data_IF_942264168112
#
_entry.id   IF_942264168112
#
_cell.length_a   1.000
_cell.length_b   1.000
_cell.length_c   1.000
_cell.angle_alpha   90.00
_cell.angle_beta   90.00
_cell.angle_gamma   90.00
#
_symmetry.space_group_name_H-M   'P 1'
#
loop_
_entity.id
_entity.type
_entity.pdbx_description
1 polymer ?
#
# COMPACT_ATOMS: atom_id res chain seq x y z
N UNK A 1 7.37 -39.01 -0.47
CA UNK A 1 7.56 -38.00 -1.14
C UNK A 1 6.04 -37.42 -1.73
N UNK A 2 5.63 -36.42 -1.43
CA UNK A 2 5.09 -35.25 -2.50
C UNK A 2 4.82 -34.21 -1.69
N UNK A 3 5.69 -33.29 -1.87
CA UNK A 3 5.66 -31.85 -1.15
C UNK A 3 4.35 -31.49 -2.05
N UNK A 4 3.11 -31.24 -1.65
CA UNK A 4 1.93 -30.30 -2.42
C UNK A 4 1.52 -29.40 -0.98
N UNK A 5 2.33 -28.99 -0.56
CA UNK A 5 2.02 -27.50 -0.27
C UNK A 5 3.15 -26.17 -0.83
N UNK A 6 2.38 -26.28 -2.14
CA UNK A 6 2.43 -25.48 -2.94
C UNK A 6 1.52 -24.49 -3.90
N UNK A 7 0.41 -24.04 -3.39
CA UNK A 7 -0.84 -23.12 -4.39
C UNK A 7 -1.46 -22.36 -3.47
N UNK A 8 -0.79 -21.43 -2.89
CA UNK A 8 -0.99 -19.92 -2.49
C UNK A 8 -1.80 -19.38 -3.35
N UNK A 9 -2.77 -19.60 -4.09
CA UNK A 9 -3.41 -19.13 -5.24
C UNK A 9 -3.61 -17.81 -4.82
N UNK A 10 -3.12 -17.05 -4.96
CA UNK A 10 -3.85 -15.41 -4.87
C UNK A 10 -3.98 -14.90 -6.02
N UNK A 11 -4.53 -15.54 -6.69
CA UNK A 11 -5.59 -15.22 -7.89
C UNK A 11 -6.30 -14.57 -7.46
N UNK A 12 -5.97 -12.70 -7.42
CA UNK A 12 -7.34 -11.84 -7.05
C UNK A 12 -8.38 -12.09 -7.94
N UNK A 13 -9.49 -12.38 -6.97
CA UNK A 13 -10.83 -13.26 -7.38
C UNK A 13 -11.44 -11.88 -8.75
N UNK A 14 -10.68 -11.43 -9.59
CA UNK A 14 -11.53 -10.45 -10.35
C UNK A 14 -12.23 -11.47 -11.49
N UNK A 15 -11.80 -12.86 -12.02
CA UNK A 15 -11.47 -13.28 -12.70
C UNK A 15 -12.84 -14.58 -12.29
N UNK A 16 -12.82 -15.30 -11.03
CA UNK A 16 -13.96 -15.94 -10.59
C UNK A 16 -15.55 -15.44 -11.35
N UNK A 17 -16.28 -15.84 -12.23
CA UNK A 17 -17.54 -15.77 -12.93
C UNK A 17 -18.25 -16.11 -11.47
N UNK A 18 -18.01 -16.50 -10.74
CA UNK A 18 -19.48 -16.52 -9.33
C UNK A 18 -19.36 -15.81 -8.64
N UNK A 19 -18.54 -14.89 -8.70
CA UNK A 19 -18.96 -13.65 -7.59
C UNK A 19 -19.09 -12.42 -8.45
N UNK A 20 -20.20 -11.57 -8.32
CA UNK A 20 -20.58 -10.60 -8.86
C UNK A 20 -19.26 -9.34 -8.87
N UNK A 21 -19.24 -8.94 -10.04
CA UNK A 21 -18.12 -7.20 -9.61
C UNK A 21 -18.65 -6.37 -8.50
N UNK A 22 -18.46 -5.90 -8.17
CA UNK A 22 -19.08 -4.57 -7.10
C UNK A 22 -19.89 -3.75 -7.98
N UNK A 23 -19.88 -3.58 -9.55
CA UNK A 23 -20.88 -2.82 -10.06
C UNK A 23 -22.52 -3.82 -10.42
N UNK A 24 -21.86 -5.41 -10.59
CA UNK A 24 -22.69 -6.02 -10.51
C UNK A 24 -23.99 -5.89 -9.26
N UNK A 25 -22.94 -6.66 -7.99
CA UNK A 25 -23.90 -6.46 -6.48
C UNK A 25 -24.25 -4.84 -6.60
N UNK A 26 -23.80 -3.44 -6.89
CA UNK A 26 -24.45 -2.46 -6.52
C UNK A 26 -25.62 -2.23 -7.36
N UNK A 27 -25.82 -2.74 -8.80
CA UNK A 27 -27.20 -2.14 -9.57
C UNK A 27 -27.92 -3.12 -9.10
N UNK A 28 -28.11 -4.80 -8.73
CA UNK A 28 -28.94 -5.35 -7.85
C UNK A 28 -29.34 -4.11 -6.74
N UNK A 29 -28.89 -3.41 -5.98
CA UNK A 29 -29.31 -3.07 -4.72
C UNK A 29 -29.93 -1.66 -4.77
N UNK A 30 -28.90 -1.01 -5.53
CA UNK A 30 -28.76 0.57 -5.27
C UNK A 30 -29.52 1.44 -6.40
N UNK A 31 -30.53 2.04 -6.09
CA UNK A 31 -31.07 3.06 -7.80
C UNK A 31 -30.58 3.91 -8.01
N UNK A 32 -30.53 4.18 -9.44
CA UNK A 32 -29.83 4.61 -10.74
C UNK A 32 -29.09 6.06 -9.91
N UNK A 33 -29.57 7.16 -9.03
CA UNK A 33 -29.28 8.22 -8.41
C UNK A 33 -28.64 7.64 -7.35
N UNK A 34 -28.43 6.84 -6.58
CA UNK A 34 -27.87 6.61 -5.63
C UNK A 34 -26.27 5.43 -6.44
N UNK A 35 -26.43 5.54 -7.51
CA UNK A 35 -25.46 4.79 -8.27
C UNK A 35 -24.73 5.92 -8.47
N UNK A 36 -24.82 6.91 -9.64
CA UNK A 36 -24.64 8.19 -9.54
C UNK A 36 -23.27 8.79 -7.95
N UNK A 37 -24.24 9.00 -7.39
CA UNK A 37 -23.40 9.41 -5.80
C UNK A 37 -22.57 8.30 -5.24
N UNK A 38 -22.69 7.19 -5.38
CA UNK A 38 -21.80 6.35 -5.13
C UNK A 38 -20.03 6.07 -6.12
N UNK A 39 -20.53 6.23 -7.34
CA UNK A 39 -19.51 6.50 -8.84
C UNK A 39 -18.41 7.81 -8.43
N UNK A 40 -19.25 8.95 -7.73
CA UNK A 40 -19.00 10.54 -7.18
C UNK A 40 -18.06 10.20 -6.37
N UNK A 41 -18.66 9.74 -5.39
CA UNK A 41 -17.69 9.50 -3.85
C UNK A 41 -16.43 8.65 -4.11
N UNK A 42 -16.61 7.24 -5.12
CA UNK A 42 -15.59 6.08 -5.08
C UNK A 42 -14.55 7.37 -5.63
N UNK A 43 -14.58 8.38 -6.60
CA UNK A 43 -14.04 9.03 -7.50
C UNK A 43 -13.42 9.94 -6.45
N UNK A 44 -14.15 10.30 -5.43
CA UNK A 44 -13.17 11.68 -4.81
C UNK A 44 -12.45 10.89 -3.44
N UNK A 45 -13.05 9.52 -3.14
CA UNK A 45 -12.05 8.74 -2.35
C UNK A 45 -10.73 8.63 -3.13
N UNK A 46 -10.79 7.87 -4.43
CA UNK A 46 -9.38 7.78 -5.16
C UNK A 46 -8.75 9.18 -5.30
N UNK A 47 -9.49 10.17 -5.31
CA UNK A 47 -8.42 11.41 -5.33
C UNK A 47 -8.17 11.27 -4.11
N UNK A 48 -8.76 11.20 -3.22
CA UNK A 48 -8.47 11.25 -1.57
C UNK A 48 -6.93 11.11 -1.36
N UNK A 49 -7.11 9.67 -1.84
CA UNK A 49 -6.24 8.02 -1.41
C UNK A 49 -5.24 8.69 -2.30
N UNK A 50 -4.86 9.29 -3.67
CA UNK A 50 -4.05 9.36 -4.29
C UNK A 50 -2.83 10.89 -3.91
N UNK A 51 -3.84 11.72 -3.09
CA UNK A 51 -3.65 13.13 -2.54
C UNK A 51 -2.77 12.36 -1.54
N UNK A 52 -3.14 11.46 -0.40
CA UNK A 52 -2.54 11.36 0.64
C UNK A 52 -1.06 10.41 0.12
N UNK A 53 -1.92 9.44 -0.58
CA UNK A 53 -0.34 8.91 -1.28
C UNK A 53 0.89 9.59 -1.63
N UNK A 54 0.79 10.92 -2.34
CA UNK A 54 1.45 12.37 -2.68
C UNK A 54 2.24 12.68 -1.89
N UNK A 55 1.35 13.24 -0.70
CA UNK A 55 1.48 14.20 0.38
C UNK A 55 2.60 13.22 1.26
N UNK A 56 2.44 12.29 1.71
CA UNK A 56 3.53 11.39 2.71
C UNK A 56 4.63 11.04 2.02
N UNK A 57 6.00 11.71 2.57
CA UNK A 57 7.30 11.33 2.61
C UNK A 57 7.86 9.97 2.75
N UNK A 58 6.86 9.12 3.87
CA UNK A 58 7.27 7.93 4.07
C UNK A 58 7.29 6.85 2.44
N UNK A 59 6.10 7.24 1.98
CA UNK A 59 5.22 5.97 0.83
C UNK A 59 6.42 6.73 -0.17
N UNK A 60 6.99 7.88 -0.59
CA UNK A 60 8.10 8.14 -1.66
C UNK A 60 9.36 7.61 -1.26
N UNK A 61 9.71 7.44 -0.06
CA UNK A 61 11.20 6.77 0.38
C UNK A 61 11.10 5.06 -0.09
N UNK A 62 9.92 4.63 0.73
CA UNK A 62 9.71 3.47 0.44
C UNK A 62 9.25 3.17 -1.42
N UNK A 63 8.81 3.94 -1.93
CA UNK A 63 8.76 3.69 -3.72
C UNK A 63 10.04 4.04 -4.49
N UNK A 64 11.02 4.75 -3.72
CA UNK A 64 12.18 5.34 -4.18
C UNK A 64 13.26 3.96 -3.96
N UNK A 65 13.13 3.57 -2.87
CA UNK A 65 13.75 2.02 -2.45
C UNK A 65 13.63 1.17 -3.34
N UNK A 66 12.41 0.68 -3.55
CA UNK A 66 11.50 -0.61 -4.47
C UNK A 66 12.17 -0.19 -5.85
N UNK A 67 12.00 1.20 -6.24
CA UNK A 67 12.95 1.20 -7.54
C UNK A 67 14.25 1.43 -7.94
N UNK A 68 14.83 1.55 -6.91
CA UNK A 68 16.68 1.33 -6.37
C UNK A 68 16.79 -0.55 -6.89
N UNK A 69 15.61 -1.05 -5.71
CA UNK A 69 15.83 -2.55 -6.14
C UNK A 69 15.84 -3.18 -7.62
N UNK A 70 14.66 -2.51 -8.49
CA UNK A 70 14.51 -3.10 -9.45
C UNK A 70 15.16 -2.06 -9.94
N UNK A 71 16.05 -1.10 -10.26
CA UNK A 71 17.15 -0.72 -11.32
C UNK A 71 18.32 -1.28 -10.62
N UNK A 72 18.57 -1.99 -10.12
CA UNK A 72 19.82 -2.90 -9.74
C UNK A 72 19.41 -4.16 -10.00
N UNK A 73 18.61 -5.00 -9.43
CA UNK A 73 18.20 -6.43 -9.65
C UNK A 73 17.87 -6.45 -11.64
N UNK A 74 17.71 -5.99 -12.42
CA UNK A 74 17.11 -5.96 -13.95
C UNK A 74 16.66 -6.93 -14.16
N UNK A 75 15.35 -7.37 -13.01
CA UNK A 75 14.60 -8.58 -13.13
C UNK A 75 13.56 -8.42 -14.31
N UNK A 76 13.56 -9.66 -15.46
CA UNK A 76 13.04 -9.67 -16.31
C UNK A 76 10.94 -9.17 -15.61
N UNK A 77 10.47 -10.20 -14.79
CA UNK A 77 9.67 -9.71 -13.76
C UNK A 77 9.68 -8.60 -12.89
N UNK A 78 9.31 -7.38 -13.19
CA UNK A 78 9.59 -6.48 -12.04
C UNK A 78 8.84 -6.15 -11.09
N UNK A 79 7.11 -7.32 -11.83
CA UNK A 79 5.76 -7.11 -11.19
C UNK A 79 5.96 -7.88 -9.72
N UNK A 80 6.78 -9.03 -10.19
CA UNK A 80 6.85 -9.85 -9.19
C UNK A 80 8.14 -9.58 -7.89
N UNK A 81 8.86 -8.98 -8.60
CA UNK A 81 9.75 -8.33 -7.31
C UNK A 81 9.02 -7.72 -6.21
N UNK A 82 8.39 -6.41 -7.00
CA UNK A 82 7.71 -5.23 -6.02
C UNK A 82 7.16 -5.99 -5.41
N UNK A 83 5.97 -7.06 -6.00
CA UNK A 83 5.32 -7.97 -5.19
C UNK A 83 5.78 -8.81 -3.57
N UNK A 84 6.88 -9.15 -4.05
CA UNK A 84 7.67 -9.63 -3.09
C UNK A 84 8.50 -8.79 -2.27
N UNK A 85 9.27 -7.40 -1.96
CA UNK A 85 9.21 -6.54 -1.76
C UNK A 85 8.38 -5.56 -0.72
N UNK A 86 6.89 -5.74 -1.25
CA UNK A 86 6.01 -5.24 -0.47
C UNK A 86 5.66 -6.36 0.35
N UNK A 87 5.43 -7.41 0.18
CA UNK A 87 4.58 -8.67 1.07
C UNK A 87 6.19 -8.96 1.95
N UNK A 88 7.31 -8.88 2.56
CA UNK A 88 8.50 -9.10 3.09
C UNK A 88 9.06 -8.20 3.38
N UNK A 89 8.99 -7.20 3.18
CA UNK A 89 9.25 -5.90 3.66
C UNK A 89 8.91 -5.26 4.99
N UNK A 90 10.48 -5.50 6.18
CA UNK A 90 9.71 -4.40 7.18
C UNK A 90 10.03 -3.22 6.91
N UNK A 91 9.05 -2.42 6.09
CA UNK A 91 9.17 -0.81 5.77
C UNK A 91 9.97 -0.37 6.54
N UNK A 92 9.61 -0.53 8.03
CA UNK A 92 10.47 0.39 9.14
C UNK A 92 12.04 0.39 8.74
N UNK A 93 12.45 -0.80 8.35
CA UNK A 93 13.55 -1.07 8.39
C UNK A 93 14.08 -0.23 7.00
N UNK A 94 13.85 -0.69 6.07
CA UNK A 94 13.79 0.24 4.52
C UNK A 94 13.93 1.61 4.76
N UNK A 95 13.06 2.19 5.29
CA UNK A 95 12.64 3.68 5.99
C UNK A 95 14.49 4.33 6.96
N UNK A 96 15.00 2.96 7.41
CA UNK A 96 15.75 3.46 8.14
C UNK A 96 17.14 3.43 7.56
N UNK A 97 17.66 2.67 6.45
CA UNK A 97 18.17 2.36 5.29
C UNK A 97 18.35 3.57 4.64
N UNK A 98 17.79 4.09 3.88
CA UNK A 98 17.11 5.39 3.16
C UNK A 98 17.58 6.58 3.88
N UNK A 99 17.39 6.90 5.12
CA UNK A 99 17.59 8.05 6.11
C UNK A 99 18.37 7.91 7.42
N UNK A 100 19.66 7.70 7.26
CA UNK A 100 20.33 7.86 8.46
C UNK A 100 20.34 8.98 9.54
N UNK A 101 19.80 9.89 8.80
CA UNK A 101 19.27 11.15 9.16
C UNK A 101 17.97 11.68 9.55
N UNK A 102 16.90 10.77 9.14
CA UNK A 102 15.35 11.13 9.09
C UNK A 102 15.59 10.54 10.80
N UNK A 103 15.61 9.46 11.03
CA UNK A 103 15.95 9.07 12.87
C UNK A 103 15.91 9.81 13.70
N UNK A 104 16.99 11.01 13.16
CA UNK A 104 17.83 12.41 13.93
C UNK A 104 16.87 13.38 14.08
N UNK A 105 16.38 13.41 12.65
CA UNK A 105 15.05 14.51 12.11
C UNK A 105 13.48 14.47 12.99
N UNK A 106 13.56 12.99 13.20
CA UNK A 106 12.16 12.78 13.66
C UNK A 106 12.21 12.42 14.95
N UNK A 107 14.11 12.15 15.90
CA UNK A 107 13.52 12.79 16.84
C UNK A 107 13.86 14.41 17.62
N UNK A 108 14.51 14.82 16.78
CA UNK A 108 14.28 16.46 16.56
C UNK A 108 12.73 16.79 16.70
N UNK A 109 12.07 16.25 15.63
CA UNK A 109 10.50 16.86 15.66
C UNK A 109 9.62 16.53 16.96
N UNK A 110 10.05 14.89 17.56
CA UNK A 110 9.17 14.10 18.94
C UNK A 110 10.12 15.47 20.20
N UNK A 111 11.00 15.78 20.08
CA UNK A 111 11.48 16.98 20.59
C UNK A 111 10.84 18.31 20.64
N UNK A 112 11.03 18.71 19.90
CA UNK A 112 10.04 19.94 19.49
C UNK A 112 8.96 19.87 19.42
N UNK A 113 8.26 19.13 19.35
CA UNK A 113 6.59 18.74 19.42
C UNK A 113 6.63 18.48 21.02
N UNK A 114 7.14 18.35 22.29
CA UNK A 114 6.89 18.19 23.65
C UNK A 114 5.96 16.93 23.45
N UNK A 115 5.90 15.81 22.47
CA UNK A 115 5.69 14.17 22.61
C UNK A 115 6.46 13.31 23.49
N UNK A 116 6.43 13.33 24.58
CA UNK A 116 6.84 12.41 25.23
C UNK A 116 5.36 11.99 25.72
N UNK A 117 4.79 11.07 25.25
CA UNK A 117 3.81 10.63 25.59
C UNK A 117 4.52 9.64 27.01
N UNK A 118 4.33 10.26 28.37
CA UNK A 118 4.38 9.43 29.22
C UNK A 118 4.06 8.44 29.80
N UNK A 119 3.88 7.50 29.11
CA UNK A 119 3.02 6.37 29.46
C UNK A 119 3.19 5.99 30.84
N UNK A 120 2.33 6.03 31.67
CA UNK A 120 2.11 6.26 33.11
C UNK A 120 2.22 4.32 32.89
N UNK A 121 3.27 4.42 34.77
CA UNK A 121 3.63 3.08 34.88
C UNK A 121 2.56 2.08 35.46
#
# INVERSE_FOLDING_TARGET
MEQKENEITTVYASNNPDIPTLTEAATLILAPEEMVKLRRNMTAEKVAHARYLREHPEIDAIMRYAMRKLIMERSEDPVKVLLEFFSTADLRAALAEENPEAEGRAAMLREKRGLTIVLPA
#
